data_IF_925174091812
#
_entry.id   IF_925174091812
#
_cell.length_a   1.000
_cell.length_b   1.000
_cell.length_c   1.000
_cell.angle_alpha   90.00
_cell.angle_beta   90.00
_cell.angle_gamma   90.00
#
_symmetry.space_group_name_H-M   'P 1'
#
loop_
_entity.id
_entity.type
_entity.pdbx_description
1 polymer ?
#
# COMPACT_ATOMS: atom_id res chain seq x y z
N UNK A 1 10.25 -13.79 -3.93
CA UNK A 1 9.94 -13.17 -5.37
C UNK A 1 8.57 -12.32 -5.46
N UNK A 2 8.70 -10.92 -6.07
CA UNK A 2 8.06 -9.96 -5.80
C UNK A 2 6.70 -10.60 -6.65
N UNK A 3 5.63 -10.25 -5.43
CA UNK A 3 3.89 -11.07 -5.53
C UNK A 3 3.48 -9.39 -6.21
N UNK A 4 2.44 -9.45 -7.03
CA UNK A 4 1.47 -8.14 -7.15
C UNK A 4 0.71 -8.17 -6.46
N UNK A 5 0.32 -7.31 -6.00
CA UNK A 5 -1.53 -7.45 -5.01
C UNK A 5 -2.35 -6.05 -4.99
N UNK A 6 -3.36 -6.17 -5.55
CA UNK A 6 -4.30 -5.16 -5.92
C UNK A 6 -4.70 -4.63 -4.07
N UNK A 7 -4.57 -3.45 -4.27
CA UNK A 7 -5.36 -2.84 -2.91
C UNK A 7 -5.98 -3.73 -1.83
N UNK A 8 -7.39 -4.03 -2.19
CA UNK A 8 -8.14 -5.28 -1.62
C UNK A 8 -7.37 -6.39 -1.19
N UNK A 9 -6.73 -6.85 -1.78
CA UNK A 9 -6.16 -7.89 -1.59
C UNK A 9 -4.99 -8.25 -0.73
N UNK A 10 -4.37 -7.03 -0.70
CA UNK A 10 -3.03 -6.52 0.49
C UNK A 10 -4.07 -5.93 1.84
N UNK A 11 -5.27 -5.40 1.59
CA UNK A 11 -6.28 -4.90 3.19
C UNK A 11 -6.75 -6.17 3.18
N UNK A 12 -7.41 -7.45 2.80
CA UNK A 12 -8.00 -8.28 3.23
C UNK A 12 -6.82 -9.34 3.98
N UNK A 13 -5.43 -9.71 3.24
CA UNK A 13 -4.80 -10.66 4.02
C UNK A 13 -4.92 -10.36 5.26
N UNK A 14 -5.28 -12.09 5.73
CA UNK A 14 -4.94 -12.19 7.25
C UNK A 14 -3.11 -12.09 7.66
N UNK A 15 -2.30 -12.26 6.90
CA UNK A 15 -1.09 -12.49 7.22
C UNK A 15 -0.38 -10.79 8.13
N UNK A 16 0.07 -11.01 9.09
CA UNK A 16 0.55 -9.89 10.17
C UNK A 16 1.87 -8.97 9.83
N UNK A 17 1.23 -7.98 9.54
CA UNK A 17 2.46 -6.85 8.94
C UNK A 17 2.79 -6.57 10.54
N UNK A 18 4.27 -6.41 10.31
CA UNK A 18 4.96 -5.84 11.70
C UNK A 18 5.56 -4.46 11.46
N UNK A 19 5.80 -3.27 12.02
CA UNK A 19 6.42 -2.14 11.55
C UNK A 19 7.57 -2.27 13.15
N UNK A 20 8.60 -2.32 12.66
CA UNK A 20 9.75 -2.50 13.66
C UNK A 20 10.43 -1.16 14.36
N UNK A 21 10.66 -1.28 15.57
CA UNK A 21 11.25 -0.11 16.32
C UNK A 21 11.91 0.71 15.67
N UNK A 22 12.56 0.81 15.06
CA UNK A 22 13.70 1.21 14.32
C UNK A 22 13.30 2.05 12.90
N UNK A 23 12.50 1.86 12.31
CA UNK A 23 11.65 2.74 11.60
C UNK A 23 10.80 4.14 11.89
N UNK A 24 10.94 4.78 11.15
CA UNK A 24 10.34 6.06 10.98
C UNK A 24 9.14 6.10 11.97
N UNK A 25 9.03 7.43 12.60
CA UNK A 25 7.40 7.14 12.63
C UNK A 25 6.17 7.46 11.55
N UNK A 26 4.88 7.10 11.62
CA UNK A 26 4.45 8.11 10.55
C UNK A 26 4.39 9.83 10.86
N UNK A 27 4.78 10.13 9.30
CA UNK A 27 5.18 11.23 9.31
C UNK A 27 4.37 12.15 8.00
N UNK A 28 3.54 10.99 7.07
CA UNK A 28 2.57 11.91 5.97
C UNK A 28 1.26 12.41 6.60
N UNK A 29 1.31 13.87 5.77
CA UNK A 29 0.77 14.85 6.18
C UNK A 29 -0.37 14.71 5.10
N UNK A 30 -1.55 16.13 5.35
CA UNK A 30 -2.35 16.06 4.17
C UNK A 30 -2.37 16.01 2.83
N UNK A 31 -0.53 16.55 2.53
CA UNK A 31 -0.80 16.47 0.94
C UNK A 31 -0.43 15.03 0.61
N UNK A 32 0.48 14.23 1.35
CA UNK A 32 1.41 12.92 0.93
C UNK A 32 -0.37 12.26 0.68
N UNK A 33 -1.10 12.60 1.86
CA UNK A 33 -2.33 11.26 2.10
C UNK A 33 -3.59 12.07 0.46
N UNK A 34 -2.96 13.05 0.36
CA UNK A 34 -4.55 13.77 -0.91
C UNK A 34 -3.75 13.58 -2.18
N UNK A 35 -2.33 13.08 -2.29
CA UNK A 35 -2.08 12.43 -3.84
C UNK A 35 -1.79 11.20 -3.67
N UNK A 36 -2.03 10.46 -2.93
CA UNK A 36 -2.17 9.13 -2.49
C UNK A 36 -3.63 8.23 -2.81
N UNK A 37 -4.60 9.37 -2.81
CA UNK A 37 -5.89 9.23 -2.88
C UNK A 37 -6.29 10.40 -4.17
N UNK A 38 -5.26 10.76 -4.39
CA UNK A 38 -5.97 11.64 -6.05
C UNK A 38 -5.41 10.52 -6.82
N UNK A 39 -4.31 9.87 -6.70
CA UNK A 39 -3.70 8.41 -7.64
C UNK A 39 -5.12 7.69 -7.72
N UNK A 40 -5.31 7.26 -6.99
CA UNK A 40 -6.37 6.14 -6.67
C UNK A 40 -7.91 6.58 -7.86
N UNK A 41 -8.14 7.37 -7.23
CA UNK A 41 -9.75 8.40 -7.72
C UNK A 41 -8.87 8.62 -9.79
N UNK A 42 -8.11 8.88 -9.53
CA UNK A 42 -7.30 9.16 -11.52
C UNK A 42 -7.68 7.92 -12.02
N UNK A 43 -7.12 7.16 -11.54
CA UNK A 43 -7.19 5.31 -11.92
C UNK A 43 -8.54 4.77 -12.38
N UNK A 44 -9.77 5.10 -10.88
CA UNK A 44 -10.81 5.12 -11.38
C UNK A 44 -11.70 5.69 -12.39
N UNK A 45 -11.41 6.50 -12.80
CA UNK A 45 -11.87 7.66 -13.63
C UNK A 45 -11.45 7.79 -14.89
N UNK A 46 -10.24 7.02 -15.25
CA UNK A 46 -9.98 6.14 -16.42
C UNK A 46 -10.48 4.88 -17.01
N UNK A 47 -11.16 4.09 -15.97
CA UNK A 47 -11.51 2.87 -16.07
C UNK A 47 -13.32 3.39 -16.83
N UNK A 48 -13.93 4.12 -16.58
CA UNK A 48 -14.77 4.59 -16.40
C UNK A 48 -15.15 5.51 -17.71
N UNK A 49 -13.61 6.09 -18.46
CA UNK A 49 -13.76 6.77 -19.47
C UNK A 49 -13.29 5.55 -20.71
N UNK A 50 -13.14 4.11 -21.04
CA UNK A 50 -13.44 3.45 -21.66
C UNK A 50 -11.82 3.11 -22.74
N UNK A 51 -11.09 3.68 -21.63
CA UNK A 51 -9.34 3.89 -22.68
C UNK A 51 -8.64 2.57 -21.89
N UNK A 52 -9.58 1.23 -21.64
CA UNK A 52 -9.12 0.29 -21.43
C UNK A 52 -8.68 0.04 -19.55
N UNK A 53 -8.64 -1.03 -19.22
CA UNK A 53 -7.61 -1.27 -17.69
C UNK A 53 -6.63 -0.89 -17.83
N UNK A 54 -5.85 -0.16 -17.04
CA UNK A 54 -4.92 0.51 -16.81
C UNK A 54 -4.11 0.44 -15.70
N UNK A 55 -3.71 -0.76 -15.57
CA UNK A 55 -3.30 -0.98 -13.62
C UNK A 55 -2.10 -0.23 -13.14
N UNK A 56 -3.04 0.83 -12.18
CA UNK A 56 -1.76 2.15 -11.75
C UNK A 56 -0.94 1.28 -10.44
N UNK A 57 0.75 1.37 -10.90
CA UNK A 57 1.19 1.26 -9.77
C UNK A 57 1.43 2.17 -8.93
N UNK A 58 0.90 1.50 -7.40
CA UNK A 58 1.11 2.77 -6.09
C UNK A 58 2.42 2.66 -5.58
N UNK A 59 3.20 1.29 -5.93
CA UNK A 59 4.28 1.35 -5.16
C UNK A 59 4.71 0.13 -4.71
N UNK A 60 5.91 -0.25 -4.60
CA UNK A 60 6.16 -2.04 -3.44
C UNK A 60 5.91 -1.69 -2.13
N UNK A 61 5.44 -2.54 -1.45
CA UNK A 61 5.92 -2.93 -0.06
C UNK A 61 7.10 -3.92 0.41
N UNK A 62 8.02 -4.00 0.82
CA UNK A 62 8.99 -4.40 0.91
C UNK A 62 8.86 -4.81 2.52
N UNK A 63 9.02 -6.05 2.25
CA UNK A 63 8.92 -6.93 3.92
C UNK A 63 10.01 -8.06 3.82
N UNK A 64 10.16 -8.06 5.31
CA UNK A 64 11.11 -9.65 5.87
C UNK A 64 10.35 -10.50 5.87
N UNK A 65 10.01 -12.11 5.91
CA UNK A 65 9.70 -13.02 5.98
C UNK A 65 10.40 -13.36 7.13
N UNK A 66 9.14 -13.47 8.43
CA UNK A 66 10.16 -14.12 10.02
C UNK A 66 9.59 -15.59 9.81
N UNK A 67 10.20 -16.16 10.91
CA UNK A 67 9.72 -17.17 11.03
C UNK A 67 8.86 -18.11 11.80
N UNK A 68 8.29 -17.01 12.16
CA UNK A 68 6.39 -17.18 13.01
C UNK A 68 5.68 -16.87 11.97
N UNK A 69 6.00 -16.62 10.35
CA UNK A 69 5.05 -16.52 9.39
C UNK A 69 4.58 -14.80 9.58
N UNK A 70 5.07 -14.12 10.18
CA UNK A 70 4.91 -12.57 10.16
C UNK A 70 5.78 -11.84 9.14
N UNK A 71 4.95 -10.46 8.71
CA UNK A 71 6.17 -10.08 7.90
C UNK A 71 6.58 -8.48 8.81
N UNK A 72 7.62 -8.22 8.47
CA UNK A 72 8.42 -6.78 8.96
C UNK A 72 8.45 -6.10 7.93
N UNK A 73 8.24 -5.26 8.26
CA UNK A 73 8.31 -3.86 6.88
C UNK A 73 9.33 -3.11 6.81
N UNK A 74 9.98 -3.18 5.90
CA UNK A 74 11.55 -2.71 5.80
C UNK A 74 11.48 -1.34 4.80
N UNK A 75 10.40 -1.31 3.60
CA UNK A 75 9.95 -0.24 2.94
C UNK A 75 8.64 -0.08 2.27
N UNK A 76 7.91 1.16 2.21
CA UNK A 76 6.75 1.59 1.76
C UNK A 76 5.53 1.87 3.31
N UNK A 77 6.25 1.83 3.94
CA UNK A 77 5.18 1.96 5.42
C UNK A 77 4.50 3.00 5.46
N UNK A 78 4.84 4.41 5.43
CA UNK A 78 4.03 5.04 5.13
C UNK A 78 2.33 4.93 4.09
N UNK A 79 2.90 4.71 2.76
CA UNK A 79 1.90 4.25 2.06
C UNK A 79 1.16 3.36 2.60
N UNK A 80 1.53 2.31 3.39
CA UNK A 80 0.81 0.99 3.82
C UNK A 80 -0.02 1.16 5.02
N UNK A 81 0.50 2.16 5.70
CA UNK A 81 -0.05 2.77 6.97
C UNK A 81 -1.14 3.38 6.22
N UNK A 82 -1.16 4.15 5.43
CA UNK A 82 -2.47 5.04 5.04
C UNK A 82 -3.61 4.66 4.67
N UNK A 83 -2.92 3.25 3.59
CA UNK A 83 -4.20 2.35 3.30
C UNK A 83 -4.90 1.15 4.14
N UNK A 84 -4.29 0.89 5.37
CA UNK A 84 -4.96 0.18 6.70
C UNK A 84 -5.81 1.47 7.24
N UNK A 85 -5.51 2.48 7.42
CA UNK A 85 -5.89 3.51 8.03
C UNK A 85 -7.75 3.96 6.94
N UNK A 86 -7.48 4.20 6.37
CA UNK A 86 -9.01 3.68 5.19
C UNK A 86 -9.55 2.77 4.83
N UNK A 87 -9.09 1.72 5.00
CA UNK A 87 -9.78 0.18 4.89
C UNK A 87 -11.05 0.40 6.20
#
# INVERSE_FOLDING_TARGET
>A
GVRPFSIRALLEDRARYLVPMYQRNYAWGEGEITQLLQDVLDYQQKLVSGKGPQTYYIGTLVVFARDDGSFEVIDGQQRFTTLSLLA
#
